data_IF_912820745623
#
_entry.id   IF_912820745623
#
_cell.length_a   1.000
_cell.length_b   1.000
_cell.length_c   1.000
_cell.angle_alpha   90.00
_cell.angle_beta   90.00
_cell.angle_gamma   90.00
#
_symmetry.space_group_name_H-M   'P 1'
#
loop_
_entity.id
_entity.type
_entity.pdbx_description
1 polymer ?
#
# COMPACT_ATOMS: atom_id res chain seq x y z
N UNK A 1 -23.03 13.62 -38.95
CA UNK A 1 -21.88 12.98 -38.48
C UNK A 1 -20.58 13.81 -37.84
N UNK A 2 -20.39 14.78 -38.09
CA UNK A 2 -19.49 15.18 -36.44
C UNK A 2 -19.56 15.41 -35.53
N UNK A 3 -21.20 15.27 -35.11
CA UNK A 3 -21.84 15.25 -33.92
C UNK A 3 -21.61 14.33 -33.54
N UNK A 4 -21.64 13.02 -33.87
CA UNK A 4 -22.10 11.74 -33.66
C UNK A 4 -20.52 11.76 -32.95
N UNK A 5 -19.43 11.38 -34.16
CA UNK A 5 -17.78 11.63 -33.58
C UNK A 5 -17.91 12.50 -31.92
N UNK A 6 -18.15 13.28 -32.10
CA UNK A 6 -18.18 14.10 -30.93
C UNK A 6 -18.64 13.49 -29.61
N UNK A 7 -19.54 13.21 -29.65
CA UNK A 7 -20.35 12.36 -28.18
C UNK A 7 -19.95 10.87 -28.45
N UNK A 8 -19.42 10.14 -29.44
CA UNK A 8 -18.43 9.17 -29.25
C UNK A 8 -16.82 9.11 -28.22
N UNK A 9 -16.28 10.25 -29.03
CA UNK A 9 -15.05 10.77 -28.60
C UNK A 9 -15.42 11.06 -26.96
N UNK A 10 -16.23 11.90 -26.40
CA UNK A 10 -16.54 12.09 -25.11
C UNK A 10 -16.50 10.80 -24.21
N UNK A 11 -17.64 10.08 -24.69
CA UNK A 11 -17.38 8.62 -23.76
C UNK A 11 -16.46 7.78 -23.74
N UNK A 12 -15.30 7.87 -24.68
CA UNK A 12 -14.32 7.34 -25.44
C UNK A 12 -13.14 8.19 -23.95
N UNK A 13 -13.57 9.05 -23.78
CA UNK A 13 -12.59 9.70 -22.82
C UNK A 13 -12.89 9.52 -21.63
N UNK A 14 -13.81 9.78 -21.13
CA UNK A 14 -14.59 9.23 -19.90
C UNK A 14 -13.83 7.90 -19.57
N UNK A 15 -14.07 7.13 -20.21
CA UNK A 15 -14.05 5.57 -20.46
C UNK A 15 -12.54 5.45 -19.86
N UNK A 16 -11.40 6.32 -20.63
CA UNK A 16 -10.22 6.30 -20.50
C UNK A 16 -9.85 6.89 -19.51
N UNK A 17 -10.36 7.79 -18.79
CA UNK A 17 -9.94 8.75 -17.53
C UNK A 17 -10.30 7.37 -16.43
N UNK A 18 -11.61 6.56 -16.55
CA UNK A 18 -11.76 5.96 -15.81
C UNK A 18 -10.55 4.90 -15.51
N UNK A 19 -10.35 4.25 -16.73
CA UNK A 19 -8.92 3.48 -16.34
C UNK A 19 -8.48 3.90 -15.81
N UNK A 20 -7.60 5.12 -16.18
CA UNK A 20 -6.51 5.47 -15.46
C UNK A 20 -6.30 5.71 -14.29
N UNK A 21 -7.87 6.12 -13.46
CA UNK A 21 -8.18 6.18 -11.82
C UNK A 21 -8.03 4.75 -11.61
N UNK A 22 -8.25 4.04 -12.23
CA UNK A 22 -8.36 2.47 -11.20
C UNK A 22 -6.82 2.26 -11.59
N UNK A 23 -5.93 2.25 -12.71
CA UNK A 23 -4.53 1.79 -12.49
C UNK A 23 -3.82 2.52 -11.72
N UNK A 24 -4.37 3.55 -11.25
CA UNK A 24 -3.42 4.64 -10.68
C UNK A 24 -3.76 4.10 -8.60
N UNK A 25 -4.86 3.97 -8.37
CA UNK A 25 -5.46 3.18 -7.01
C UNK A 25 -4.82 1.87 -7.08
N UNK A 26 -4.28 0.91 -8.23
CA UNK A 26 -3.82 -0.44 -8.30
C UNK A 26 -2.14 -0.16 -7.73
N UNK A 27 -1.65 0.87 -8.35
CA UNK A 27 -0.13 1.13 -8.17
C UNK A 27 0.13 1.84 -6.78
N UNK A 28 -0.79 2.25 -6.22
CA UNK A 28 -1.03 2.90 -5.00
C UNK A 28 -0.90 1.55 -3.61
N UNK A 29 -1.71 1.07 -4.15
CA UNK A 29 -2.05 -0.14 -3.13
C UNK A 29 -0.52 -1.46 -3.32
N UNK A 30 -0.19 -1.29 -4.70
CA UNK A 30 0.80 -2.09 -4.98
C UNK A 30 1.84 -1.88 -4.23
N UNK A 31 2.33 -0.32 -4.51
CA UNK A 31 3.55 0.01 -3.53
C UNK A 31 3.49 0.08 -2.16
N UNK A 32 1.86 0.49 -1.54
CA UNK A 32 2.07 0.01 -0.14
C UNK A 32 2.27 -1.12 0.29
N UNK A 33 2.14 -1.94 -0.42
CA UNK A 33 2.08 -3.44 0.71
C UNK A 33 3.37 -4.11 0.16
N UNK A 34 3.97 -3.31 -1.07
CA UNK A 34 5.41 -3.81 -0.78
C UNK A 34 6.62 -3.25 0.11
N UNK A 35 6.06 -2.35 0.43
CA UNK A 35 6.61 -1.22 1.52
C UNK A 35 6.63 -2.00 2.75
N UNK A 36 5.55 -2.27 2.96
CA UNK A 36 4.83 -2.82 4.18
C UNK A 36 5.57 -4.12 4.68
N UNK A 37 5.95 -4.79 3.70
CA UNK A 37 6.39 -6.47 3.63
C UNK A 37 7.69 -6.30 3.69
N UNK A 38 8.31 -4.78 2.99
CA UNK A 38 9.59 -4.55 3.32
C UNK A 38 10.09 -4.12 4.87
N UNK A 39 9.56 -3.43 5.21
CA UNK A 39 9.36 -3.17 6.57
C UNK A 39 9.19 -4.10 7.56
N UNK A 40 8.27 -4.90 7.22
CA UNK A 40 7.75 -6.30 8.39
C UNK A 40 9.59 -7.21 8.19
N UNK A 41 9.92 -7.56 7.03
CA UNK A 41 11.15 -8.62 7.09
C UNK A 41 12.21 -8.00 7.60
N UNK A 42 12.02 -6.51 7.18
CA UNK A 42 13.68 -5.63 7.47
C UNK A 42 13.64 -5.74 9.26
N UNK A 43 12.59 -5.40 9.61
CA UNK A 43 12.56 -5.15 11.05
C UNK A 43 12.93 -6.66 12.01
N UNK A 44 12.32 -7.82 11.12
CA UNK A 44 12.39 -9.28 11.98
C UNK A 44 13.51 -9.90 11.52
N UNK A 45 14.74 -9.22 10.69
CA UNK A 45 16.05 -9.34 10.02
C UNK A 45 16.66 -8.69 11.01
N UNK A 46 16.53 -6.92 11.14
CA UNK A 46 17.65 -6.49 12.64
C UNK A 46 17.35 -7.22 13.92
N UNK A 47 15.93 -7.76 14.10
CA UNK A 47 16.02 -8.43 15.51
C UNK A 47 17.12 -10.08 15.33
N UNK A 48 16.47 -10.34 14.28
CA UNK A 48 17.08 -11.70 14.64
C UNK A 48 18.72 -11.35 14.83
N UNK A 49 19.44 -10.94 14.25
CA UNK A 49 20.56 -10.21 13.75
C UNK A 49 21.37 -9.86 15.81
N UNK A 50 20.42 -8.85 16.49
CA UNK A 50 20.88 -7.94 17.07
C UNK A 50 20.67 -8.57 18.69
N UNK A 51 19.18 -9.22 18.43
CA UNK A 51 18.37 -9.60 20.25
C UNK A 51 18.62 -11.28 19.89
N UNK A 52 19.07 -12.11 20.96
CA UNK A 52 19.39 -13.48 21.54
C UNK A 52 19.13 -13.55 22.47
N UNK A 53 18.52 -12.51 23.16
CA UNK A 53 17.89 -13.06 24.85
C UNK A 53 16.47 -13.17 24.37
N UNK A 54 15.68 -14.23 24.51
CA UNK A 54 14.61 -14.99 24.35
C UNK A 54 13.24 -13.85 24.48
N UNK A 55 13.31 -13.33 25.68
CA UNK A 55 12.65 -12.39 26.35
C UNK A 55 11.99 -11.35 25.75
N UNK A 56 13.21 -10.73 25.60
CA UNK A 56 13.57 -9.46 24.27
C UNK A 56 12.97 -9.50 23.24
N UNK A 57 13.31 -11.02 22.60
CA UNK A 57 13.07 -11.42 21.10
C UNK A 57 11.35 -11.48 20.96
N UNK A 58 10.53 -11.54 22.08
CA UNK A 58 9.34 -11.93 22.20
C UNK A 58 8.94 -10.84 22.14
N UNK A 59 9.12 -10.13 23.11
CA UNK A 59 8.97 -8.55 23.43
C UNK A 59 8.86 -7.62 22.10
N UNK A 60 10.08 -7.73 21.18
CA UNK A 60 10.10 -7.17 20.35
C UNK A 60 9.05 -7.22 18.99
N UNK A 61 9.01 -8.99 18.83
CA UNK A 61 8.03 -9.44 18.08
C UNK A 61 6.33 -9.23 18.00
N UNK A 62 6.38 -8.98 19.36
CA UNK A 62 5.09 -8.31 19.86
C UNK A 62 4.75 -6.59 19.49
N UNK A 63 5.41 -6.00 20.12
CA UNK A 63 6.20 -4.43 19.25
C UNK A 63 5.71 -4.36 17.29
N UNK A 64 6.59 -5.02 17.31
CA UNK A 64 6.48 -5.09 15.52
C UNK A 64 4.93 -5.61 15.46
N UNK A 65 4.14 -6.18 15.89
CA UNK A 65 3.00 -6.61 15.24
C UNK A 65 2.03 -5.59 15.49
N UNK A 66 2.34 -4.69 16.80
CA UNK A 66 1.81 -3.60 17.06
C UNK A 66 1.81 -2.10 16.33
N UNK A 67 3.16 -1.95 15.99
CA UNK A 67 3.65 -1.15 15.52
C UNK A 67 3.27 -1.12 13.47
N UNK A 68 2.74 -2.48 12.90
CA UNK A 68 2.12 -2.81 12.21
C UNK A 68 0.56 -2.30 11.30
N UNK A 69 -0.09 -2.46 12.83
CA UNK A 69 -1.16 -2.30 13.23
C UNK A 69 -1.85 -0.56 12.88
N UNK A 70 -0.56 0.14 13.28
CA UNK A 70 -0.40 1.55 13.42
C UNK A 70 0.01 2.03 12.23
N UNK A 71 0.65 1.51 11.67
CA UNK A 71 1.29 1.91 10.02
C UNK A 71 0.13 1.39 9.32
N UNK A 72 -1.04 0.34 9.30
CA UNK A 72 -2.19 0.19 8.52
C UNK A 72 -3.05 1.28 8.90
N UNK A 73 -3.13 2.00 10.34
CA UNK A 73 -4.16 2.66 10.76
C UNK A 73 -3.92 4.17 10.17
N UNK A 74 -2.78 4.30 10.01
CA UNK A 74 -1.73 6.00 9.51
C UNK A 74 -2.29 5.47 7.92
N UNK A 75 -1.82 4.66 7.50
CA UNK A 75 -1.65 4.71 5.81
C UNK A 75 -3.63 4.60 5.05
N UNK A 76 -4.30 4.26 6.27
CA UNK A 76 -5.89 4.12 5.99
C UNK A 76 -6.04 5.60 5.82
N UNK A 77 -5.44 6.48 6.94
CA UNK A 77 -5.63 8.06 7.44
C UNK A 77 -5.51 8.53 6.24
N UNK A 78 -4.48 8.63 5.89
CA UNK A 78 -3.24 8.96 5.23
C UNK A 78 -4.01 9.14 3.33
N UNK A 79 -5.03 8.19 3.07
CA UNK A 79 -5.54 7.87 1.67
C UNK A 79 -6.94 8.42 2.16
N UNK A 80 -8.07 8.28 3.37
CA UNK A 80 -9.45 9.05 3.54
C UNK A 80 -9.43 10.24 3.85
#
# INVERSE_FOLDING_TARGET
MIQSYSWFTIRLAALLILATIIIDVEIVGLIMSLAFFHINYGIKTIIQDYIHTEKLYLVSLTLIRICYIELIRYSIELII
#
